data_IF_709241044021
#
_entry.id   IF_709241044021
#
_cell.length_a   1.000
_cell.length_b   1.000
_cell.length_c   1.000
_cell.angle_alpha   90.00
_cell.angle_beta   90.00
_cell.angle_gamma   90.00
#
_symmetry.space_group_name_H-M   'P 1'
#
loop_
_entity.id
_entity.type
_entity.pdbx_description
1 polymer ?
#
# COMPACT_ATOMS: atom_id res chain seq x y z
N UNK A 1 82.22 -21.04 -20.48
CA UNK A 1 81.87 -20.18 -19.31
C UNK A 1 80.95 -19.13 -19.45
N UNK A 2 79.50 -19.12 -19.39
CA UNK A 2 78.61 -18.17 -19.60
C UNK A 2 77.44 -17.71 -18.73
N UNK A 3 77.88 -16.50 -18.04
CA UNK A 3 77.26 -15.77 -16.67
C UNK A 3 75.78 -15.64 -17.06
N UNK A 4 74.62 -16.41 -16.72
CA UNK A 4 73.45 -16.05 -16.54
C UNK A 4 72.78 -14.31 -15.82
N UNK A 5 72.64 -13.47 -17.03
CA UNK A 5 71.68 -12.31 -16.47
C UNK A 5 70.56 -12.81 -15.56
N UNK A 6 70.20 -11.96 -14.18
CA UNK A 6 69.11 -12.29 -14.08
C UNK A 6 68.28 -11.37 -14.23
N UNK A 7 66.97 -11.17 -14.65
CA UNK A 7 66.26 -9.92 -15.01
C UNK A 7 65.45 -9.85 -14.06
N UNK A 8 65.24 -9.14 -13.01
CA UNK A 8 64.17 -8.87 -11.85
C UNK A 8 63.45 -7.94 -12.55
N UNK A 9 61.65 -8.64 -12.50
CA UNK A 9 60.73 -7.98 -13.11
C UNK A 9 59.85 -7.84 -11.51
N UNK A 10 60.34 -6.72 -10.87
CA UNK A 10 59.23 -5.93 -10.28
C UNK A 10 57.92 -6.04 -10.79
N UNK A 11 57.07 -7.09 -10.40
CA UNK A 11 55.85 -6.88 -10.41
C UNK A 11 55.36 -5.55 -8.89
N UNK A 12 54.82 -4.47 -9.62
CA UNK A 12 54.12 -3.82 -9.61
C UNK A 12 52.98 -4.02 -9.41
N UNK A 13 52.36 -4.64 -8.16
CA UNK A 13 51.13 -5.37 -8.23
C UNK A 13 49.83 -4.24 -8.61
N UNK A 14 49.23 -3.38 -9.27
CA UNK A 14 48.39 -3.05 -9.12
C UNK A 14 47.19 -3.55 -8.73
N UNK A 15 46.95 -3.67 -7.37
CA UNK A 15 45.97 -3.94 -6.65
C UNK A 15 44.44 -3.36 -7.58
N UNK A 16 44.16 -3.92 -8.50
CA UNK A 16 42.69 -3.82 -9.16
C UNK A 16 41.77 -4.05 -7.84
N UNK A 17 41.29 -3.00 -7.41
CA UNK A 17 39.91 -3.11 -6.36
C UNK A 17 38.90 -3.63 -7.51
N UNK A 18 38.94 -5.25 -6.90
CA UNK A 18 37.97 -5.86 -7.55
C UNK A 18 36.69 -5.24 -6.66
N UNK A 19 36.07 -4.23 -6.73
CA UNK A 19 34.95 -3.60 -6.66
C UNK A 19 33.93 -4.64 -6.25
N UNK A 20 33.53 -5.72 -5.18
CA UNK A 20 32.46 -6.55 -5.11
C UNK A 20 31.10 -5.81 -5.36
N UNK A 21 30.88 -7.11 -6.25
CA UNK A 21 29.31 -6.63 -6.79
C UNK A 21 28.72 -6.62 -5.66
N UNK A 22 27.94 -5.82 -5.21
CA UNK A 22 26.51 -5.80 -4.12
C UNK A 22 26.01 -6.83 -4.18
N UNK A 23 25.69 -7.09 -2.66
CA UNK A 23 24.81 -8.39 -2.86
C UNK A 23 23.32 -8.34 -3.40
N UNK A 24 22.88 -9.11 -4.34
CA UNK A 24 21.60 -9.05 -4.79
C UNK A 24 20.64 -10.13 -4.97
N UNK A 25 19.42 -9.96 -4.65
CA UNK A 25 18.68 -10.70 -4.91
C UNK A 25 17.23 -10.47 -5.60
N UNK A 26 16.60 -11.20 -6.11
CA UNK A 26 15.64 -11.33 -7.21
C UNK A 26 14.44 -11.82 -7.05
N UNK A 27 13.42 -11.89 -7.47
CA UNK A 27 12.48 -12.56 -7.27
C UNK A 27 11.09 -12.07 -8.22
N UNK A 28 10.35 -12.83 -8.17
CA UNK A 28 9.16 -13.16 -9.17
C UNK A 28 8.22 -13.86 -8.78
N UNK A 29 6.78 -12.37 -9.17
CA UNK A 29 5.29 -13.13 -8.58
C UNK A 29 4.48 -12.36 -9.80
N UNK A 30 3.58 -13.86 -10.13
CA UNK A 30 2.55 -13.77 -10.80
C UNK A 30 1.17 -13.20 -9.79
N UNK A 31 0.85 -12.19 -10.02
CA UNK A 31 -0.85 -11.85 -9.35
C UNK A 31 -2.25 -11.36 -10.43
N UNK A 32 -3.05 -11.72 -10.39
CA UNK A 32 -4.09 -11.44 -11.21
C UNK A 32 -5.08 -10.03 -10.58
N UNK A 33 -3.97 -9.12 -10.52
CA UNK A 33 -4.31 -7.67 -10.28
C UNK A 33 -3.61 -6.57 -11.29
N UNK A 34 -4.68 -5.49 -11.46
CA UNK A 34 -4.24 -4.43 -12.54
C UNK A 34 -3.11 -3.99 -11.90
N UNK A 35 -2.89 -3.01 -13.22
CA UNK A 35 -1.30 -1.93 -13.65
C UNK A 35 -1.36 -1.44 -11.66
N UNK A 36 -2.50 -0.59 -11.81
CA UNK A 36 -2.60 0.42 -10.88
C UNK A 36 -2.48 -0.49 -9.65
N UNK A 37 -3.21 -1.55 -9.26
CA UNK A 37 -3.32 -2.29 -8.08
C UNK A 37 -1.87 -2.81 -7.84
N UNK A 38 -1.36 -3.47 -8.78
CA UNK A 38 0.16 -3.79 -8.62
C UNK A 38 1.17 -2.53 -8.06
N UNK A 39 1.06 -1.08 -8.96
CA UNK A 39 2.23 -0.15 -8.47
C UNK A 39 1.52 0.25 -7.19
N UNK A 40 0.35 0.31 -6.48
CA UNK A 40 0.23 0.85 -5.30
C UNK A 40 0.64 -0.58 -4.01
N UNK A 41 0.20 -1.47 -4.61
CA UNK A 41 1.02 -2.99 -3.45
C UNK A 41 2.38 -2.52 -3.46
N UNK A 42 3.50 -2.38 -4.41
CA UNK A 42 4.64 -1.97 -4.79
C UNK A 42 5.09 -0.85 -3.71
N UNK A 43 4.79 0.11 -3.82
CA UNK A 43 4.58 1.45 -2.93
C UNK A 43 4.12 1.06 -1.53
N UNK A 44 3.25 0.41 -1.46
CA UNK A 44 2.59 0.28 -0.18
C UNK A 44 3.57 -1.20 0.86
N UNK A 45 4.23 -1.69 0.10
CA UNK A 45 5.41 -2.90 0.38
C UNK A 45 6.77 -2.40 1.07
N UNK A 46 7.23 -1.27 -0.26
CA UNK A 46 8.33 -0.59 0.57
C UNK A 46 7.78 0.16 1.77
N UNK A 47 7.31 1.13 1.88
CA UNK A 47 6.60 1.84 3.06
C UNK A 47 6.33 1.07 4.57
N UNK A 48 5.79 -0.34 3.63
CA UNK A 48 5.52 -0.97 5.19
C UNK A 48 6.82 -1.72 5.61
N UNK A 49 7.61 -1.80 4.97
CA UNK A 49 9.08 -2.72 5.06
C UNK A 49 9.99 -1.47 5.74
N UNK A 50 9.79 -0.37 5.69
CA UNK A 50 10.58 0.89 6.19
C UNK A 50 11.58 1.18 4.89
N UNK A 51 11.27 1.27 3.86
CA UNK A 51 12.00 2.04 3.16
C UNK A 51 11.92 3.19 2.58
N UNK A 52 12.73 4.58 2.77
CA UNK A 52 12.08 5.88 2.37
C UNK A 52 12.96 6.27 1.02
N UNK A 53 12.38 7.57 1.01
CA UNK A 53 13.03 8.06 -0.31
C UNK A 53 12.49 7.37 -2.04
N UNK A 54 11.06 6.98 -1.35
CA UNK A 54 10.65 6.05 -2.44
C UNK A 54 9.86 6.71 -3.77
N UNK A 55 10.41 6.53 -5.10
CA UNK A 55 10.15 7.26 -6.13
C UNK A 55 9.39 6.39 -6.59
N UNK A 56 8.66 6.64 -7.89
CA UNK A 56 7.56 5.91 -8.31
C UNK A 56 7.86 6.53 -9.63
N UNK A 57 8.29 5.38 -10.93
CA UNK A 57 8.34 6.56 -12.35
C UNK A 57 7.90 5.20 -13.01
N UNK A 58 6.41 4.99 -14.02
CA UNK A 58 6.23 4.64 -15.16
C UNK A 58 5.85 3.29 -14.48
N UNK A 59 6.44 2.20 -14.80
CA UNK A 59 6.45 0.83 -14.31
C UNK A 59 6.78 -0.01 -12.67
N UNK A 60 7.50 1.23 -12.44
CA UNK A 60 8.91 0.91 -11.31
C UNK A 60 8.69 1.56 -9.87
N UNK A 61 8.34 1.17 -9.00
CA UNK A 61 8.85 1.63 -7.62
C UNK A 61 10.15 1.24 -7.02
N UNK A 62 11.06 2.46 -6.29
CA UNK A 62 12.17 2.25 -5.96
C UNK A 62 12.19 2.78 -4.10
N UNK A 63 12.76 2.54 -3.44
CA UNK A 63 13.11 2.81 -2.44
C UNK A 63 14.56 2.30 -1.59
N UNK A 64 14.88 3.03 -0.54
CA UNK A 64 15.99 3.42 0.20
C UNK A 64 15.70 2.80 1.67
N UNK A 65 16.37 1.65 2.20
CA UNK A 65 16.39 1.45 3.35
C UNK A 65 18.02 0.78 4.27
N UNK A 66 18.85 1.86 4.40
CA UNK A 66 20.16 1.89 5.34
C UNK A 66 20.84 1.97 4.06
N UNK A 67 21.66 0.71 3.85
CA UNK A 67 22.53 0.16 2.83
C UNK A 67 21.93 -0.65 1.42
N UNK A 68 20.30 -0.87 2.22
CA UNK A 68 19.75 -1.74 0.67
C UNK A 68 18.96 -0.64 -0.01
N UNK A 69 18.99 -1.03 -1.38
CA UNK A 69 18.06 -0.52 -2.21
C UNK A 69 17.24 -1.65 -2.93
N UNK A 70 16.06 -1.26 -3.02
CA UNK A 70 15.09 -2.37 -3.59
C UNK A 70 13.85 -1.60 -4.65
N UNK A 71 13.69 -2.26 -5.66
CA UNK A 71 13.20 -1.99 -7.15
C UNK A 71 12.00 -2.62 -7.13
N UNK A 72 11.36 -2.57 -7.76
CA UNK A 72 10.32 -3.21 -7.86
C UNK A 72 9.46 -2.82 -9.25
N UNK A 73 9.68 -3.68 -9.89
CA UNK A 73 8.50 -3.63 -11.15
C UNK A 73 7.71 -4.47 -11.95
N UNK A 74 6.27 -4.00 -12.04
CA UNK A 74 5.21 -4.44 -12.18
C UNK A 74 4.77 -4.67 -13.88
N UNK A 75 5.11 -5.58 -14.36
CA UNK A 75 5.19 -5.40 -15.67
C UNK A 75 3.59 -6.43 -16.35
N UNK A 76 3.27 -6.14 -17.43
CA UNK A 76 1.90 -7.08 -18.53
C UNK A 76 2.17 -8.06 -18.00
N UNK A 77 1.74 -9.27 -18.03
CA UNK A 77 1.34 -10.50 -18.22
C UNK A 77 0.46 -10.97 -19.36
N UNK A 78 0.05 -12.37 -19.49
CA UNK A 78 -1.11 -12.57 -20.63
C UNK A 78 -2.44 -12.24 -19.93
N UNK A 79 -3.45 -11.79 -20.12
CA UNK A 79 -5.00 -12.55 -20.12
C UNK A 79 -4.99 -11.72 -18.36
N UNK A 80 -4.58 -9.88 -18.22
CA UNK A 80 -5.12 -9.52 -17.89
C UNK A 80 -4.29 -9.48 -16.22
N UNK A 81 -2.94 -11.08 -16.17
CA UNK A 81 -2.38 -10.77 -15.18
C UNK A 81 -1.18 -10.26 -14.95
N UNK A 82 -0.61 -9.82 -13.99
CA UNK A 82 0.86 -8.69 -13.90
C UNK A 82 2.43 -9.82 -13.03
N UNK A 83 3.02 -9.60 -14.24
CA UNK A 83 4.71 -9.93 -13.25
C UNK A 83 5.16 -8.85 -12.31
N UNK A 84 5.21 -9.11 -11.69
CA UNK A 84 5.89 -8.07 -10.23
C UNK A 84 7.44 -9.33 -10.05
N UNK A 85 8.45 -7.97 -10.27
CA UNK A 85 9.49 -8.77 -10.27
C UNK A 85 10.22 -7.42 -9.34
N UNK A 86 11.25 -7.89 -8.19
CA UNK A 86 11.22 -7.07 -7.34
C UNK A 86 13.22 -7.82 -6.69
N UNK A 87 13.84 -6.86 -7.02
CA UNK A 87 15.12 -6.61 -6.90
C UNK A 87 15.60 -5.80 -5.39
N UNK A 88 16.43 -6.55 -4.83
CA UNK A 88 17.21 -5.53 -3.62
C UNK A 88 18.02 -5.78 -3.86
N UNK A 89 19.12 -5.33 -3.79
CA UNK A 89 20.52 -4.60 -3.66
C UNK A 89 21.08 -4.40 -2.40
N UNK A 90 21.86 -4.75 -1.82
CA UNK A 90 22.85 -4.08 -0.43
C UNK A 90 23.92 -4.24 -0.69
N UNK A 91 24.76 -3.03 -0.34
CA UNK A 91 25.91 -2.67 -0.02
C UNK A 91 26.89 -3.56 1.25
N UNK A 92 26.19 -4.25 2.03
CA UNK A 92 26.48 -4.70 3.02
C UNK A 92 27.09 -6.24 2.11
N UNK A 93 28.38 -6.67 3.06
CA UNK A 93 28.57 -8.20 2.69
C UNK A 93 28.08 -9.03 2.91
N UNK A 94 26.99 -9.14 3.12
CA UNK A 94 25.73 -10.08 4.06
C UNK A 94 24.68 -10.65 2.72
N UNK A 95 24.74 -11.45 1.74
CA UNK A 95 23.73 -12.01 0.87
C UNK A 95 22.86 -12.59 1.39
N UNK A 96 22.23 -12.83 2.60
CA UNK A 96 21.27 -12.84 3.14
C UNK A 96 20.27 -11.95 3.68
N UNK A 97 20.90 -10.76 3.54
CA UNK A 97 20.27 -9.74 3.83
C UNK A 97 19.09 -9.15 2.65
N UNK A 98 20.06 -9.12 1.66
CA UNK A 98 19.13 -8.85 -0.13
C UNK A 98 17.57 -9.92 0.20
N UNK A 99 18.12 -11.14 0.64
CA UNK A 99 17.25 -12.30 0.25
C UNK A 99 16.62 -11.96 1.35
N UNK A 100 16.82 -11.23 2.24
CA UNK A 100 15.57 -11.51 3.44
C UNK A 100 14.31 -10.36 3.50
N UNK A 101 15.00 -8.90 3.10
CA UNK A 101 13.98 -8.26 2.77
C UNK A 101 13.17 -8.61 1.94
N UNK A 102 13.65 -8.96 0.27
CA UNK A 102 13.25 -9.01 -0.94
C UNK A 102 11.61 -10.10 -0.83
N UNK A 103 12.03 -11.15 0.40
CA UNK A 103 10.74 -12.34 0.43
C UNK A 103 10.04 -11.21 1.63
N UNK A 104 10.32 -10.49 2.61
CA UNK A 104 9.19 -9.49 3.45
C UNK A 104 8.63 -8.88 1.78
N UNK A 105 9.47 -7.94 0.74
CA UNK A 105 8.34 -7.28 0.10
C UNK A 105 7.57 -8.18 -0.71
N UNK A 106 8.05 -9.52 -1.01
CA UNK A 106 7.38 -10.49 -1.86
C UNK A 106 6.14 -10.43 -0.85
N UNK A 107 5.99 -10.69 0.12
CA UNK A 107 4.86 -11.41 0.74
C UNK A 107 3.92 -10.20 1.30
N UNK A 108 4.73 -9.01 1.52
CA UNK A 108 3.45 -7.92 1.34
C UNK A 108 3.06 -8.06 -0.09
N UNK A 109 3.37 -7.77 -0.77
CA UNK A 109 2.75 -7.45 -2.40
C UNK A 109 1.99 -7.98 -2.67
N UNK A 110 2.33 -9.83 -2.47
CA UNK A 110 1.38 -11.33 -2.62
C UNK A 110 0.07 -11.09 -1.61
N UNK A 111 0.32 -10.41 -0.32
CA UNK A 111 -0.72 -10.46 0.55
C UNK A 111 -0.99 -9.21 1.32
N UNK A 112 -1.67 -8.12 0.83
CA UNK A 112 -1.52 -6.64 1.38
C UNK A 112 -2.42 -6.74 2.70
N UNK A 113 -2.94 -7.61 3.12
CA UNK A 113 -3.72 -7.72 4.28
C UNK A 113 -2.98 -7.70 5.78
N UNK A 114 -1.72 -7.15 5.59
CA UNK A 114 -0.81 -7.41 6.63
C UNK A 114 -0.17 -5.91 6.75
N UNK A 115 -1.26 -5.00 7.21
CA UNK A 115 -1.22 -3.95 8.12
C UNK A 115 -0.34 -2.30 6.95
N UNK A 116 -0.55 -2.01 6.31
CA UNK A 116 -0.26 -0.69 5.64
C UNK A 116 -1.35 -0.19 4.97
N UNK A 117 -1.83 1.30 5.24
CA UNK A 117 -2.98 1.63 4.12
C UNK A 117 -1.87 2.34 3.13
N UNK A 118 -2.80 3.19 1.70
CA UNK A 118 -3.97 3.63 1.70
C UNK A 118 -4.29 2.86 0.44
N UNK A 119 -5.63 3.30 0.30
CA UNK A 119 -6.35 3.54 -1.24
C UNK A 119 -6.52 4.50 -1.81
N UNK A 120 -6.14 5.09 -3.04
CA UNK A 120 -6.93 5.79 -3.77
C UNK A 120 -6.67 5.20 -5.85
N UNK A 121 -7.11 5.74 -6.75
CA UNK A 121 -8.48 5.78 -6.77
C UNK A 121 -8.90 4.41 -7.72
N UNK A 122 -8.44 3.41 -7.52
CA UNK A 122 -9.58 1.94 -7.95
C UNK A 122 -8.90 0.18 -7.60
N UNK A 123 -8.23 0.95 -6.41
CA UNK A 123 -8.41 -0.06 -5.51
C UNK A 123 -9.47 -0.38 -4.56
N UNK A 124 -10.26 -0.84 -4.17
CA UNK A 124 -11.20 -1.14 -3.04
C UNK A 124 -10.77 -1.65 -1.82
N UNK A 125 -11.10 -1.21 -0.88
CA UNK A 125 -10.53 -1.56 0.73
C UNK A 125 -11.26 -2.45 0.91
N UNK A 126 -11.05 -3.60 1.32
CA UNK A 126 -11.78 -4.81 2.13
C UNK A 126 -12.05 -4.05 3.69
N UNK A 127 -13.53 -3.73 3.62
CA UNK A 127 -14.08 -2.85 4.56
C UNK A 127 -14.60 -4.40 5.95
N UNK A 128 -14.47 -4.10 7.09
CA UNK A 128 -15.97 -4.47 8.10
C UNK A 128 -16.75 -3.81 8.31
N UNK A 129 -17.89 -4.39 9.04
CA UNK A 129 -18.71 -3.62 9.72
C UNK A 129 -18.69 -2.43 10.65
N UNK A 130 -17.60 -2.55 11.23
CA UNK A 130 -16.69 -1.52 12.00
C UNK A 130 -16.26 -0.40 11.28
N UNK A 131 -15.31 -0.64 9.95
CA UNK A 131 -14.66 0.15 9.62
C UNK A 131 -14.96 1.42 9.42
N UNK A 132 -13.57 2.55 10.05
CA UNK A 132 -14.56 3.72 10.09
C UNK A 132 -13.09 4.66 8.78
N UNK A 133 -13.53 6.04 8.69
CA UNK A 133 -12.85 6.51 7.86
C UNK A 133 -12.15 7.49 8.55
N UNK A 134 -11.68 7.45 10.31
CA UNK A 134 -10.34 7.70 11.18
C UNK A 134 -9.33 8.18 10.65
N UNK A 135 -9.09 7.15 9.71
CA UNK A 135 -7.31 6.58 9.54
C UNK A 135 -7.49 7.53 8.16
N UNK A 136 -7.76 8.48 7.75
CA UNK A 136 -8.38 9.33 6.82
C UNK A 136 -8.38 10.99 7.07
N UNK A 137 -8.39 11.09 8.29
CA UNK A 137 -8.59 12.26 8.92
C UNK A 137 -7.14 13.45 7.88
N UNK A 138 -7.74 14.52 7.62
CA UNK A 138 -6.65 15.56 7.18
C UNK A 138 -6.56 15.41 5.47
N UNK A 139 -7.68 14.29 4.84
CA UNK A 139 -7.32 14.19 3.80
C UNK A 139 -8.00 14.39 2.92
N UNK A 140 -9.00 15.99 3.47
CA UNK A 140 -10.43 16.53 2.61
C UNK A 140 -9.95 16.72 0.77
N UNK A 141 -10.99 16.35 0.50
CA UNK A 141 -11.59 15.66 -0.68
C UNK A 141 -10.80 14.56 -1.64
N UNK A 142 -10.21 13.64 -0.39
CA UNK A 142 -9.50 12.46 -1.30
C UNK A 142 -11.19 11.63 -1.26
N UNK A 143 -10.75 10.91 -2.45
CA UNK A 143 -11.88 9.98 -2.25
C UNK A 143 -11.34 8.62 -1.90
N UNK A 144 -12.02 7.44 -1.24
CA UNK A 144 -11.43 6.34 -1.34
C UNK A 144 -12.63 5.53 -1.03
N UNK A 145 -12.23 4.03 -1.93
CA UNK A 145 -13.57 3.40 -2.41
C UNK A 145 -13.43 1.91 -1.03
N UNK A 146 -15.14 1.57 -0.34
CA UNK A 146 -14.27 0.35 0.84
C UNK A 146 -15.69 -0.68 0.08
N UNK A 147 -14.82 -1.82 0.12
CA UNK A 147 -15.94 -3.47 0.07
C UNK A 147 -16.47 -3.48 1.11
N UNK A 148 -17.69 -3.37 1.48
CA UNK A 148 -18.71 -4.05 2.55
C UNK A 148 -18.79 -5.84 2.43
N UNK A 149 -18.51 -6.66 3.17
CA UNK A 149 -19.06 -7.96 3.33
C UNK A 149 -20.34 -7.77 3.87
N UNK A 150 -21.13 -9.00 2.67
CA UNK A 150 -22.32 -9.39 2.99
C UNK A 150 -22.55 -10.26 4.76
N UNK A 151 -21.59 -10.39 5.37
CA UNK A 151 -21.92 -11.18 6.86
C UNK A 151 -20.71 -10.14 7.38
N UNK A 152 -21.17 -10.49 8.58
CA UNK A 152 -20.96 -9.61 10.20
C UNK A 152 -22.06 -8.96 10.71
N UNK A 153 -21.45 -8.32 11.70
CA UNK A 153 -22.79 -7.28 12.52
C UNK A 153 -22.28 -6.05 12.30
N UNK A 154 -23.55 -5.50 11.77
CA UNK A 154 -23.62 -4.27 11.26
C UNK A 154 -23.55 -3.43 13.07
N UNK A 155 -22.69 -1.89 12.54
CA UNK A 155 -22.26 -1.23 13.92
C UNK A 155 -23.46 -0.75 14.28
N UNK A 156 -23.66 0.12 15.59
CA UNK A 156 -24.64 0.76 15.78
C UNK A 156 -24.15 2.13 15.70
N UNK A 157 -23.02 2.60 15.46
CA UNK A 157 -22.24 3.85 16.16
C UNK A 157 -22.62 4.75 14.56
N UNK A 158 -23.18 5.47 14.56
CA UNK A 158 -23.47 6.27 13.21
C UNK A 158 -24.57 7.72 13.94
N UNK A 159 -23.60 8.62 13.53
CA UNK A 159 -24.00 9.66 13.25
C UNK A 159 -24.13 10.62 12.29
N UNK A 160 -25.17 11.94 11.82
CA UNK A 160 -25.29 12.46 10.61
C UNK A 160 -26.28 11.59 10.08
N UNK A 161 -26.26 12.03 8.61
CA UNK A 161 -27.17 12.14 7.45
C UNK A 161 -26.31 12.98 6.53
N UNK A 162 -26.26 11.90 4.97
CA UNK A 162 -25.48 12.54 4.01
C UNK A 162 -24.01 12.73 3.92
N UNK A 163 -23.83 13.70 5.20
CA UNK A 163 -22.89 14.08 5.70
C UNK A 163 -22.20 12.85 7.35
N UNK A 164 -21.46 12.11 7.44
CA UNK A 164 -21.34 11.53 8.49
C UNK A 164 -20.35 12.05 9.02
N UNK A 165 -20.08 11.62 10.59
CA UNK A 165 -18.87 11.65 11.19
C UNK A 165 -17.61 11.01 10.74
N UNK A 166 -16.85 11.05 10.95
CA UNK A 166 -15.33 10.09 9.94
C UNK A 166 -15.48 8.91 11.25
N UNK A 167 -15.83 8.38 12.24
CA UNK A 167 -16.15 7.55 13.25
C UNK A 167 -16.99 6.50 13.46
N UNK A 168 -17.94 7.12 12.75
CA UNK A 168 -19.22 6.52 11.60
C UNK A 168 -18.56 5.53 11.52
N UNK A 169 -19.26 4.01 11.28
CA UNK A 169 -18.78 2.91 10.36
C UNK A 169 -19.56 3.10 8.99
N UNK A 170 -18.83 3.18 8.17
CA UNK A 170 -18.89 3.05 6.76
C UNK A 170 -19.90 2.33 5.74
N UNK A 171 -19.86 1.00 6.35
CA UNK A 171 -21.01 0.16 5.63
C UNK A 171 -22.32 0.45 6.20
N UNK A 172 -22.44 1.06 7.42
CA UNK A 172 -23.92 0.73 7.99
C UNK A 172 -23.97 2.22 7.30
N UNK A 173 -23.34 3.22 7.39
CA UNK A 173 -23.32 4.32 6.71
C UNK A 173 -24.38 4.35 5.38
N UNK A 174 -23.44 3.42 4.74
CA UNK A 174 -23.87 3.09 3.18
C UNK A 174 -25.05 2.28 3.14
N UNK A 175 -25.04 1.84 4.61
CA UNK A 175 -26.84 1.06 4.11
C UNK A 175 -27.70 2.37 4.46
N UNK A 176 -27.62 2.85 5.48
CA UNK A 176 -28.63 4.52 5.37
C UNK A 176 -28.60 5.54 4.76
N UNK A 177 -27.61 5.78 4.00
CA UNK A 177 -27.58 6.28 2.65
C UNK A 177 -27.95 5.73 1.55
N UNK A 178 -28.46 4.51 1.58
CA UNK A 178 -29.24 3.89 0.11
C UNK A 178 -28.26 3.45 -0.68
N UNK A 179 -26.91 3.60 -0.99
CA UNK A 179 -25.89 3.19 -1.34
C UNK A 179 -25.55 2.00 -1.97
N UNK A 180 -25.46 0.85 -0.82
CA UNK A 180 -25.70 -0.81 -0.59
C UNK A 180 -26.96 -1.51 0.44
N UNK A 181 -26.87 -2.32 0.09
CA UNK A 181 -28.05 -3.24 1.37
C UNK A 181 -26.78 -3.94 2.52
N UNK A 182 -27.66 -4.97 3.44
CA UNK A 182 -27.00 -5.37 4.22
C UNK A 182 -26.59 -6.65 3.45
N UNK A 183 -26.81 -7.03 2.16
CA UNK A 183 -25.80 -8.27 1.92
C UNK A 183 -24.23 -7.62 0.85
N UNK A 184 -23.80 -6.02 1.19
CA UNK A 184 -22.65 -5.74 1.21
C UNK A 184 -22.92 -5.13 -0.35
N UNK A 185 -21.32 -4.90 -0.13
CA UNK A 185 -20.90 -3.87 -1.92
C UNK A 185 -19.97 -3.52 -1.68
N UNK A 186 -19.52 -2.29 -3.09
CA UNK A 186 -18.81 -1.27 -2.83
C UNK A 186 -19.13 -0.03 -2.78
N UNK A 187 -18.34 0.42 -1.98
CA UNK A 187 -18.69 1.59 -1.45
C UNK A 187 -17.75 2.83 -2.07
N UNK A 188 -17.97 3.88 -2.48
CA UNK A 188 -16.87 5.24 -2.43
C UNK A 188 -17.19 6.22 -1.81
N UNK A 189 -16.36 7.16 -0.62
CA UNK A 189 -16.41 7.80 0.32
C UNK A 189 -15.42 8.90 0.18
N UNK A 190 -15.84 10.51 0.26
CA UNK A 190 -14.88 11.52 -0.21
C UNK A 190 -14.91 12.21 1.55
N UNK A 191 -13.89 12.18 1.75
CA UNK A 191 -13.48 12.48 2.93
C UNK A 191 -13.69 14.37 3.25
N UNK A 192 -14.22 14.52 3.83
CA UNK A 192 -14.98 16.22 3.96
C UNK A 192 -14.26 16.80 5.24
N UNK A 193 -13.90 18.11 5.28
CA UNK A 193 -13.87 18.98 7.12
C UNK A 193 -15.19 18.41 7.97
N UNK A 194 -15.32 18.98 9.00
CA UNK A 194 -15.78 18.21 10.08
C UNK A 194 -16.96 19.53 10.10
N UNK A 195 -18.20 19.61 10.75
CA UNK A 195 -19.40 20.10 10.56
C UNK A 195 -19.68 20.41 12.77
N UNK A 196 -20.21 22.01 12.41
CA UNK A 196 -20.53 21.89 13.93
C UNK A 196 -21.07 21.27 14.64
N UNK A 197 -22.35 20.77 13.79
CA UNK A 197 -23.36 19.85 14.20
C UNK A 197 -23.89 18.82 12.85
N UNK A 198 -24.11 17.53 13.60
CA UNK A 198 -24.74 17.05 12.91
C UNK A 198 -26.49 16.08 13.15
N UNK A 199 -27.22 15.98 11.84
CA UNK A 199 -28.41 15.52 12.17
C UNK A 199 -28.81 14.30 12.00
N UNK A 200 -28.92 13.61 12.85
CA UNK A 200 -29.78 11.77 12.85
C UNK A 200 -30.84 11.97 11.64
N UNK A 201 -31.28 10.44 11.24
CA UNK A 201 -32.25 10.30 10.92
C UNK A 201 -32.46 8.93 10.85
N UNK A 202 -33.79 8.56 10.26
CA UNK A 202 -34.07 6.95 10.01
C UNK A 202 -33.93 6.70 8.60
N UNK A 203 -33.51 6.22 7.95
CA UNK A 203 -33.46 5.79 6.40
C UNK A 203 -33.41 4.17 6.22
N UNK A 204 -33.56 3.80 5.11
CA UNK A 204 -33.42 2.08 4.65
C UNK A 204 -33.32 1.53 5.73
N UNK A 205 -34.25 1.36 6.56
CA UNK A 205 -34.01 0.45 8.03
C UNK A 205 -33.53 0.84 9.12
N UNK A 206 -31.99 1.58 9.03
CA UNK A 206 -31.32 1.73 9.94
C UNK A 206 -31.39 3.46 10.21
N UNK A 207 -31.00 3.48 11.42
CA UNK A 207 -30.98 4.97 12.51
C UNK A 207 -29.57 5.34 12.69
N UNK A 208 -29.64 6.86 12.47
CA UNK A 208 -28.27 7.47 12.43
C UNK A 208 -28.44 8.33 13.97
N UNK A 209 -27.88 9.05 14.51
CA UNK A 209 -28.16 10.16 15.57
C UNK A 209 -27.31 11.03 15.68
N UNK A 210 -28.26 12.57 15.85
CA UNK A 210 -27.40 13.53 16.08
C UNK A 210 -26.21 13.18 16.85
N UNK A 211 -25.14 14.56 16.38
CA UNK A 211 -24.21 15.02 16.96
C UNK A 211 -23.81 16.68 16.92
N UNK A 212 -22.91 17.26 18.16
CA UNK A 212 -22.73 18.03 18.27
C UNK A 212 -21.26 18.23 17.18
N UNK A 213 -20.75 19.40 17.44
CA UNK A 213 -19.52 19.80 16.39
C UNK A 213 -18.47 18.41 16.36
N UNK A 214 -18.22 18.11 15.44
CA UNK A 214 -17.11 16.93 15.14
C UNK A 214 -15.63 17.51 13.88
N UNK A 215 -14.80 16.95 14.18
CA UNK A 215 -13.95 17.38 13.92
C UNK A 215 -13.43 16.66 11.81
N UNK A 216 -14.20 16.00 11.44
CA UNK A 216 -13.72 15.24 10.02
C UNK A 216 -15.09 14.93 9.72
N UNK A 217 -15.14 14.70 8.39
CA UNK A 217 -16.56 13.95 8.03
C UNK A 217 -16.36 12.92 7.10
N UNK A 218 -17.24 12.27 6.45
CA UNK A 218 -17.11 11.41 5.43
C UNK A 218 -18.75 11.75 4.28
N UNK A 219 -18.69 11.86 3.05
CA UNK A 219 -19.52 11.56 2.14
C UNK A 219 -19.70 10.61 1.53
N UNK A 220 -21.01 9.88 0.81
CA UNK A 220 -20.46 9.32 0.09
C UNK A 220 -20.91 9.72 -1.53
N UNK A 221 -19.97 9.33 -2.42
CA UNK A 221 -19.69 10.05 -4.09
C UNK A 221 -20.22 8.62 -4.91
N UNK A 222 -21.64 9.06 -5.30
CA UNK A 222 -22.80 8.61 -6.46
C UNK A 222 -22.00 8.72 -7.56
#
# INVERSE_FOLDING_TARGET
MKKRLVLVFCILGWFLSVQAQPATSRGEQRLPISFQEGMARAEAALRAEGYVNIGVQANMALGYKGENTAMIMVNEATNGTYWINIVVASLTNNAGIPGGERVKLQGRIGNPSTNANPPGPTGTTAADWNTTAVGWRGKNNQQVSFTCPSSGKPSTELWGTDTYTDDSSICTAAVHAGVITYGGGNVTIEIRPGLSAYSGSARNGVTSKGYGGWHSSFIFIR
#
